data_IF_771048109980
#
_entry.id   IF_771048109980
#
_cell.length_a   1.000
_cell.length_b   1.000
_cell.length_c   1.000
_cell.angle_alpha   90.00
_cell.angle_beta   90.00
_cell.angle_gamma   90.00
#
_symmetry.space_group_name_H-M   'P 1'
#
loop_
_entity.id
_entity.type
_entity.pdbx_description
1 polymer ?
#
# COMPACT_ATOMS: atom_id res chain seq x y z
N UNK A 1 8.06 -34.79 -36.00
CA UNK A 1 6.89 -34.99 -35.25
C UNK A 1 7.15 -36.48 -34.57
N UNK A 2 7.24 -36.65 -33.81
CA UNK A 2 7.27 -37.58 -33.17
C UNK A 2 6.43 -37.85 -31.23
N UNK A 3 5.70 -38.64 -31.36
CA UNK A 3 4.95 -38.68 -29.94
C UNK A 3 5.21 -39.07 -29.13
N UNK A 4 5.33 -38.77 -27.92
CA UNK A 4 5.07 -39.48 -26.27
C UNK A 4 4.50 -38.70 -25.28
N UNK A 5 2.82 -38.95 -25.53
CA UNK A 5 2.22 -39.07 -24.04
C UNK A 5 1.61 -40.14 -24.05
N UNK A 6 2.48 -40.28 -22.66
CA UNK A 6 1.53 -41.42 -21.44
C UNK A 6 1.97 -41.74 -20.13
N UNK A 7 1.98 -40.75 -19.01
CA UNK A 7 2.18 -41.01 -17.83
C UNK A 7 1.63 -40.10 -17.00
N UNK A 8 0.36 -40.30 -16.75
CA UNK A 8 -0.62 -41.75 -15.71
C UNK A 8 0.42 -41.36 -14.46
N UNK A 9 0.08 -40.19 -13.57
CA UNK A 9 0.05 -40.30 -12.26
C UNK A 9 -0.64 -39.25 -11.42
N UNK A 10 -1.79 -39.77 -11.06
CA UNK A 10 -2.93 -38.70 -10.68
C UNK A 10 -2.47 -39.18 -9.01
N UNK A 11 -1.53 -37.53 -9.15
CA UNK A 11 -1.68 -37.37 -7.71
C UNK A 11 -2.99 -36.76 -7.07
N UNK A 12 -3.54 -36.71 -6.32
CA UNK A 12 -4.72 -36.85 -5.54
C UNK A 12 -4.00 -35.46 -4.62
N UNK A 13 -3.69 -34.56 -5.15
CA UNK A 13 -3.62 -33.53 -4.22
C UNK A 13 -4.83 -32.62 -3.36
N UNK A 14 -4.79 -33.36 -2.26
CA UNK A 14 -5.76 -32.84 -1.96
C UNK A 14 -5.10 -31.48 -1.44
N UNK A 15 -5.14 -30.08 -1.73
CA UNK A 15 -4.64 -29.37 -1.22
C UNK A 15 -5.90 -28.78 0.02
N UNK A 16 -5.00 -27.92 0.98
CA UNK A 16 -6.51 -27.70 1.45
C UNK A 16 -6.88 -26.71 0.94
N UNK A 17 -7.95 -26.21 0.72
CA UNK A 17 -9.22 -25.18 0.22
C UNK A 17 -9.23 -24.46 1.31
N UNK A 18 -8.43 -23.82 2.05
CA UNK A 18 -8.28 -23.25 3.43
C UNK A 18 -7.99 -21.64 3.18
N UNK A 19 -7.02 -21.02 2.13
CA UNK A 19 -5.85 -20.48 2.03
C UNK A 19 -6.88 -18.87 0.91
N UNK A 20 -8.16 -18.97 0.64
CA UNK A 20 -8.43 -18.00 0.02
C UNK A 20 -8.64 -17.19 0.00
N UNK A 21 -9.20 -16.93 1.15
CA UNK A 21 -10.31 -16.04 2.37
C UNK A 21 -8.93 -14.08 2.23
N UNK A 22 -7.68 -14.55 2.51
CA UNK A 22 -7.04 -13.48 2.18
C UNK A 22 -6.97 -12.13 1.40
N UNK A 23 -7.20 -12.92 0.02
CA UNK A 23 -6.35 -12.59 -0.91
C UNK A 23 -7.66 -11.18 -1.53
N UNK A 24 -9.09 -11.84 -0.95
CA UNK A 24 -10.24 -11.24 -1.57
C UNK A 24 -10.46 -9.94 -0.58
N UNK A 25 -9.80 -9.43 0.36
CA UNK A 25 -9.79 -7.81 1.22
C UNK A 25 -8.50 -7.16 0.52
N UNK A 26 -7.12 -7.66 0.38
CA UNK A 26 -5.90 -6.74 -0.18
C UNK A 26 -6.49 -6.79 -1.42
N UNK A 27 -7.15 -7.41 -2.18
CA UNK A 27 -7.80 -6.74 -3.78
C UNK A 27 -9.14 -5.65 -3.26
N UNK A 28 -9.87 -5.73 -2.91
CA UNK A 28 -10.95 -4.89 -2.35
C UNK A 28 -10.30 -3.71 -2.15
N UNK A 29 -9.36 -3.55 -1.21
CA UNK A 29 -8.82 -2.49 -0.66
C UNK A 29 -8.07 -1.61 -1.59
N UNK A 30 -7.19 -2.38 -2.54
CA UNK A 30 -6.28 -2.06 -3.51
C UNK A 30 -7.38 -0.73 -5.05
N UNK A 31 -8.34 -1.63 -4.78
CA UNK A 31 -9.36 -1.15 -5.55
C UNK A 31 -9.90 0.24 -6.03
N UNK A 32 -10.40 0.10 -4.44
CA UNK A 32 -11.05 1.58 -4.25
C UNK A 32 -9.66 2.61 -3.93
N UNK A 33 -8.35 1.97 -3.44
CA UNK A 33 -7.12 2.82 -3.87
C UNK A 33 -6.75 3.40 -5.64
N UNK A 34 -6.76 2.37 -6.13
CA UNK A 34 -7.31 2.70 -7.81
C UNK A 34 -7.79 3.94 -8.24
N UNK A 35 -9.04 4.19 -8.04
CA UNK A 35 -9.73 5.17 -8.17
C UNK A 35 -9.51 6.53 -7.37
N UNK A 36 -8.67 6.50 -6.15
CA UNK A 36 -8.45 7.83 -5.31
C UNK A 36 -7.33 8.38 -6.43
N UNK A 37 -7.21 9.89 -6.76
CA UNK A 37 -6.46 10.61 -6.78
C UNK A 37 -4.98 10.64 -6.49
N UNK A 38 -3.93 10.88 -7.68
CA UNK A 38 -2.99 11.28 -6.79
C UNK A 38 -2.42 12.07 -5.37
N UNK A 39 -3.25 12.82 -6.01
CA UNK A 39 -3.04 14.88 -4.80
C UNK A 39 -3.95 14.01 -3.25
N UNK A 40 -5.52 13.30 -3.12
CA UNK A 40 -5.99 12.16 -2.05
C UNK A 40 -4.95 11.25 -1.68
N UNK A 41 -4.32 10.32 -2.61
CA UNK A 41 -3.52 9.58 -2.21
C UNK A 41 -1.94 10.12 -1.04
N UNK A 42 -1.74 11.40 -1.60
CA UNK A 42 -0.55 12.09 -0.82
C UNK A 42 -1.42 12.79 1.04
N UNK A 43 -2.63 13.18 0.31
CA UNK A 43 -3.42 13.63 1.63
C UNK A 43 -3.47 12.08 2.82
N UNK A 44 -3.63 11.43 1.89
CA UNK A 44 -4.53 9.93 3.02
C UNK A 44 -2.80 9.32 3.55
N UNK A 45 -1.80 9.33 2.73
CA UNK A 45 -0.34 9.64 3.29
C UNK A 45 0.01 10.77 4.13
N UNK A 46 -0.05 11.67 4.13
CA UNK A 46 0.23 12.79 5.55
C UNK A 46 -0.42 12.18 6.74
N UNK A 47 -1.81 12.39 6.71
CA UNK A 47 -2.58 11.77 7.26
C UNK A 47 -2.21 10.34 8.25
N UNK A 48 -1.97 9.44 7.77
CA UNK A 48 -1.63 8.11 8.53
C UNK A 48 -0.19 8.41 9.00
N UNK A 49 0.84 9.43 8.58
CA UNK A 49 2.18 9.69 9.03
C UNK A 49 2.06 10.01 10.29
N UNK A 50 0.91 11.44 10.06
CA UNK A 50 0.30 12.00 11.56
C UNK A 50 -0.05 11.03 12.46
N UNK A 51 -1.43 10.33 12.12
CA UNK A 51 -1.02 9.37 13.01
C UNK A 51 -0.47 8.48 13.50
N UNK A 52 0.45 7.64 12.43
CA UNK A 52 1.76 6.62 13.24
C UNK A 52 2.89 7.29 14.19
N UNK A 53 3.23 8.61 14.15
CA UNK A 53 3.85 9.61 14.69
C UNK A 53 3.12 9.61 16.44
N UNK A 54 1.70 9.73 16.50
CA UNK A 54 1.14 10.06 17.77
C UNK A 54 1.10 8.77 18.04
N UNK A 55 0.96 7.52 17.47
CA UNK A 55 0.16 6.34 18.38
C UNK A 55 0.52 4.91 17.91
N UNK A 56 0.26 3.92 18.47
CA UNK A 56 0.34 2.48 17.39
C UNK A 56 -1.14 2.34 17.19
N UNK A 57 -0.90 1.90 15.21
CA UNK A 57 -1.93 1.97 14.66
C UNK A 57 -2.70 0.42 14.71
N UNK A 58 -3.73 0.39 14.98
CA UNK A 58 -4.69 -1.34 14.94
C UNK A 58 -4.10 -1.86 13.46
N UNK A 59 -3.77 -3.14 13.70
CA UNK A 59 -3.68 -3.69 12.28
C UNK A 59 -4.52 -3.22 10.74
N UNK A 60 -6.13 -2.83 11.08
CA UNK A 60 -6.64 -2.45 9.79
C UNK A 60 -6.17 -1.19 9.37
N UNK A 61 -5.93 -0.33 10.12
CA UNK A 61 -5.40 1.15 9.98
C UNK A 61 -4.65 0.93 9.25
N UNK A 62 -3.27 0.30 10.10
CA UNK A 62 -1.90 0.52 9.65
C UNK A 62 -1.81 -0.45 8.11
N UNK A 63 -2.89 -1.45 7.66
CA UNK A 63 -2.96 -1.82 6.24
C UNK A 63 -3.51 -1.17 5.41
N UNK A 64 -4.98 -0.03 5.54
CA UNK A 64 -5.03 1.02 4.97
C UNK A 64 -3.95 1.93 4.54
N UNK A 65 -3.04 2.51 5.64
CA UNK A 65 -1.99 2.83 5.49
C UNK A 65 -0.55 3.09 4.14
N UNK A 66 -0.67 1.42 4.66
CA UNK A 66 0.13 0.10 3.57
C UNK A 66 0.16 0.85 2.38
N UNK A 67 -1.30 0.14 1.77
CA UNK A 67 -1.43 0.33 0.65
C UNK A 67 -2.06 1.43 0.26
N UNK A 68 -2.30 2.80 0.94
CA UNK A 68 -1.93 4.19 0.51
C UNK A 68 -0.53 4.62 0.21
N UNK A 69 0.32 3.79 0.76
CA UNK A 69 1.71 4.44 0.58
C UNK A 69 2.35 3.75 -0.57
N UNK A 70 1.75 2.35 -0.68
CA UNK A 70 1.99 1.81 -2.10
C UNK A 70 1.66 1.92 -3.19
N UNK A 71 0.47 2.57 -3.20
CA UNK A 71 -0.42 3.47 -4.41
C UNK A 71 0.23 4.38 -5.33
N UNK A 72 0.72 5.43 -3.76
CA UNK A 72 1.05 6.76 -3.82
C UNK A 72 2.72 6.48 -4.70
N UNK A 73 3.65 5.34 -4.05
CA UNK A 73 5.12 5.16 -4.16
C UNK A 73 4.69 4.95 -5.88
N UNK A 74 4.03 4.13 -6.50
CA UNK A 74 4.03 3.75 -7.57
C UNK A 74 3.37 4.63 -8.62
N UNK A 75 2.58 5.54 -8.46
CA UNK A 75 1.46 6.59 -8.94
C UNK A 75 2.28 7.83 -9.41
N UNK A 76 2.92 8.36 -7.94
CA UNK A 76 3.18 9.92 -8.28
C UNK A 76 4.74 9.62 -8.34
N UNK A 77 5.51 8.34 -8.24
CA UNK A 77 7.53 8.58 -7.43
C UNK A 77 7.88 7.10 -8.73
N UNK A 78 6.64 6.84 -9.51
CA UNK A 78 7.72 5.70 -10.53
C UNK A 78 7.74 4.16 -10.03
N UNK A 79 7.47 4.24 -8.43
CA UNK A 79 7.73 3.13 -7.64
C UNK A 79 9.08 3.49 -7.28
N UNK A 80 9.01 4.56 -6.86
CA UNK A 80 10.67 4.91 -6.48
C UNK A 80 10.25 5.27 -4.94
N UNK A 81 10.45 4.66 -3.81
CA UNK A 81 10.86 5.10 -2.47
C UNK A 81 11.31 6.03 -1.77
N UNK A 82 12.84 6.43 -2.70
CA UNK A 82 13.41 7.47 -2.24
C UNK A 82 13.32 8.35 -2.80
N UNK A 83 12.22 8.82 -3.69
CA UNK A 83 11.09 9.59 -4.02
C UNK A 83 10.21 10.44 -3.35
N UNK A 84 9.77 8.93 -3.08
CA UNK A 84 8.67 9.25 -1.82
C UNK A 84 9.01 9.70 -0.18
N UNK A 85 10.16 9.16 -0.42
CA UNK A 85 10.86 9.52 1.05
C UNK A 85 11.64 10.56 1.63
N UNK A 86 11.42 11.68 0.23
CA UNK A 86 12.46 13.17 -0.32
C UNK A 86 11.17 13.91 -0.25
N UNK A 87 10.06 13.52 -1.17
CA UNK A 87 8.70 14.35 -0.94
C UNK A 87 8.39 14.86 0.03
N UNK A 88 8.33 13.57 1.13
CA UNK A 88 7.50 13.13 2.65
C UNK A 88 8.18 14.18 3.24
N UNK A 89 9.67 14.35 3.59
CA UNK A 89 10.46 14.92 4.37
C UNK A 89 10.13 16.38 3.67
N UNK A 90 9.94 16.71 2.45
CA UNK A 90 10.08 18.35 2.13
C UNK A 90 8.62 18.95 2.77
N UNK A 91 7.46 17.85 2.91
CA UNK A 91 6.30 18.09 3.50
C UNK A 91 6.22 18.26 5.01
N UNK A 92 7.11 17.40 5.49
CA UNK A 92 7.14 17.73 7.04
C UNK A 92 7.83 19.18 7.28
N UNK A 93 9.02 19.59 6.74
CA UNK A 93 9.45 20.47 6.58
C UNK A 93 8.55 22.30 6.40
N UNK A 94 7.65 22.29 5.27
CA UNK A 94 6.68 22.76 5.40
C UNK A 94 5.86 22.80 6.05
N UNK A 95 5.32 21.48 6.82
CA UNK A 95 4.25 22.02 8.20
C UNK A 95 5.14 22.52 9.17
N UNK A 96 6.41 22.25 9.37
CA UNK A 96 7.28 22.64 10.78
C UNK A 96 7.33 24.17 10.38
N UNK A 97 7.84 24.57 9.23
CA UNK A 97 7.77 25.86 8.85
C UNK A 97 6.06 26.88 9.12
N UNK A 98 4.99 26.08 8.29
CA UNK A 98 3.82 26.68 8.66
C UNK A 98 3.19 27.23 10.34
N UNK A 99 3.69 26.18 11.32
CA UNK A 99 3.44 26.33 12.39
C UNK A 99 4.29 27.43 13.27
N UNK A 100 5.37 27.98 12.95
CA UNK A 100 6.36 28.50 13.22
C UNK A 100 5.86 30.07 12.96
N UNK A 101 5.37 30.41 12.01
CA UNK A 101 4.56 31.15 11.52
C UNK A 101 3.53 31.87 12.06
N UNK A 102 2.87 30.94 12.53
CA UNK A 102 1.42 31.10 13.14
C UNK A 102 1.49 31.53 14.52
N UNK A 103 3.11 31.70 15.44
CA UNK A 103 3.08 31.23 16.75
C UNK A 103 3.36 33.11 16.68
N UNK A 104 4.07 33.32 15.74
CA UNK A 104 4.69 35.13 15.86
C UNK A 104 3.64 36.13 16.00
#
# INVERSE_FOLDING_TARGET
MHSNQRCGRRLALTLPLALCTSMAFAQAANDRLASVSVDELKRVYLACDRVASQQLLDSSTAAHCSFAGEALQKRAFAGSFDQLLAWWRAEKEKDAASAKLSQK
#
